data_IF_777777472402
#
_entry.id   IF_777777472402
#
_cell.length_a   1.000
_cell.length_b   1.000
_cell.length_c   1.000
_cell.angle_alpha   90.00
_cell.angle_beta   90.00
_cell.angle_gamma   90.00
#
_symmetry.space_group_name_H-M   'P 1'
#
loop_
_entity.id
_entity.type
_entity.pdbx_description
1 polymer ?
#
# COMPACT_ATOMS: atom_id res chain seq x y z
N UNK A 1 -19.96 -5.86 0.03
CA UNK A 1 -21.03 -5.82 -0.87
C UNK A 1 -20.51 -5.28 -1.99
N UNK A 2 -20.92 -5.58 -3.07
CA UNK A 2 -20.71 -4.81 -4.47
C UNK A 2 -22.01 -4.60 -4.47
N UNK A 3 -22.13 -2.91 -4.67
CA UNK A 3 -23.46 -2.48 -4.78
C UNK A 3 -23.60 -2.58 -6.23
N UNK A 4 -24.89 -3.07 -7.07
CA UNK A 4 -25.01 -3.23 -8.35
C UNK A 4 -26.08 -2.08 -8.73
N UNK A 5 -25.78 -1.22 -9.36
CA UNK A 5 -26.77 -0.42 -9.99
C UNK A 5 -27.37 -1.16 -11.27
N UNK A 6 -28.53 -1.31 -11.16
CA UNK A 6 -29.89 -1.91 -11.88
C UNK A 6 -30.67 -1.27 -12.80
N UNK A 7 -30.35 -1.22 -13.89
CA UNK A 7 -31.09 -0.37 -15.31
C UNK A 7 -31.63 -0.90 -16.04
N UNK A 8 -32.97 -0.28 -16.10
CA UNK A 8 -34.34 -1.41 -16.83
C UNK A 8 -34.19 -0.84 -18.33
N UNK A 9 -34.39 -1.84 -19.18
CA UNK A 9 -34.81 -1.37 -20.31
C UNK A 9 -35.04 -3.27 -20.96
N UNK A 10 -36.43 -3.09 -21.23
CA UNK A 10 -37.30 -4.04 -22.04
C UNK A 10 -36.86 -5.67 -21.67
N UNK A 11 -37.13 -5.62 -20.42
CA UNK A 11 -37.66 -7.21 -19.60
C UNK A 11 -36.14 -7.68 -19.23
N UNK A 12 -34.74 -7.36 -19.86
CA UNK A 12 -33.59 -8.04 -19.67
C UNK A 12 -33.13 -7.32 -18.64
N UNK A 13 -32.60 -8.23 -17.32
CA UNK A 13 -31.71 -7.72 -16.65
C UNK A 13 -30.34 -7.04 -17.40
N UNK A 14 -29.79 -5.99 -17.75
CA UNK A 14 -28.60 -5.70 -17.72
C UNK A 14 -27.77 -5.29 -17.22
N UNK A 15 -26.78 -6.01 -16.64
CA UNK A 15 -25.69 -5.95 -15.00
C UNK A 15 -24.70 -4.85 -16.10
N UNK A 16 -25.05 -3.60 -15.67
CA UNK A 16 -23.91 -2.69 -16.24
C UNK A 16 -22.64 -3.51 -15.89
N UNK A 17 -22.41 -3.11 -17.36
CA UNK A 17 -20.86 -3.54 -17.83
C UNK A 17 -19.88 -2.58 -17.29
N UNK A 18 -18.94 -3.30 -16.35
CA UNK A 18 -18.41 -2.47 -15.78
C UNK A 18 -17.30 -1.93 -16.64
N UNK A 19 -16.49 -0.68 -16.51
CA UNK A 19 -15.44 -0.03 -17.70
C UNK A 19 -14.38 0.33 -17.13
N UNK A 20 -13.66 0.78 -17.67
CA UNK A 20 -12.19 1.29 -17.28
C UNK A 20 -12.48 2.30 -16.53
N UNK A 21 -13.01 3.06 -16.71
CA UNK A 21 -13.61 4.35 -16.18
C UNK A 21 -14.20 4.16 -14.97
N UNK A 22 -15.04 3.11 -14.68
CA UNK A 22 -15.45 2.38 -13.04
C UNK A 22 -14.94 2.28 -12.12
N UNK A 23 -13.58 1.26 -12.73
CA UNK A 23 -12.20 0.78 -11.85
C UNK A 23 -11.61 2.06 -11.78
N UNK A 24 -11.36 3.37 -12.36
CA UNK A 24 -11.00 4.44 -11.70
C UNK A 24 -11.09 5.21 -10.87
N UNK A 25 -12.65 5.25 -11.02
CA UNK A 25 -13.54 5.74 -9.97
C UNK A 25 -13.65 5.29 -8.87
N UNK A 26 -13.61 3.76 -8.10
CA UNK A 26 -13.28 3.03 -7.68
C UNK A 26 -11.73 3.57 -6.33
N UNK A 27 -10.79 3.26 -7.54
CA UNK A 27 -9.46 4.00 -7.08
C UNK A 27 -9.89 5.16 -6.50
N UNK A 28 -10.08 6.24 -7.06
CA UNK A 28 -9.97 7.54 -6.69
C UNK A 28 -11.25 7.78 -5.26
N UNK A 29 -11.92 7.37 -5.65
CA UNK A 29 -13.04 7.35 -4.33
C UNK A 29 -12.57 6.61 -2.74
N UNK A 30 -11.65 5.79 -2.82
CA UNK A 30 -10.72 5.30 -2.11
C UNK A 30 -10.25 5.65 -0.73
N UNK A 31 -10.51 5.79 0.59
CA UNK A 31 -9.75 6.43 1.54
C UNK A 31 -8.43 5.29 1.69
N UNK A 32 -7.53 5.70 1.32
CA UNK A 32 -6.02 5.74 1.16
C UNK A 32 -5.41 4.95 2.30
N UNK A 33 -5.79 5.53 3.33
CA UNK A 33 -5.13 5.65 4.30
C UNK A 33 -5.67 4.18 5.47
N UNK A 34 -6.85 3.58 4.99
CA UNK A 34 -7.51 2.45 5.21
C UNK A 34 -7.04 1.13 4.88
N UNK A 35 -6.63 1.58 3.22
CA UNK A 35 -6.10 0.30 3.11
C UNK A 35 -4.46 0.44 2.65
N UNK A 36 -3.92 1.23 3.57
CA UNK A 36 -2.35 1.24 3.45
C UNK A 36 -2.11 1.44 3.01
N UNK A 37 -2.29 2.39 1.38
CA UNK A 37 -1.72 2.97 0.45
C UNK A 37 -0.92 4.17 0.35
N UNK A 38 0.46 4.26 -0.21
CA UNK A 38 0.42 5.73 0.28
C UNK A 38 0.37 6.37 -0.68
N UNK A 39 0.23 7.82 -0.77
CA UNK A 39 -0.31 8.80 -1.58
C UNK A 39 0.39 8.67 -2.74
N UNK A 40 2.14 7.88 -3.49
CA UNK A 40 2.82 7.83 -4.34
C UNK A 40 2.16 6.00 -4.98
N UNK A 41 1.87 5.43 -3.97
CA UNK A 41 1.19 3.75 -4.43
C UNK A 41 -0.22 3.95 -5.37
N UNK A 42 -1.26 5.50 -4.63
CA UNK A 42 -2.41 5.26 -5.05
C UNK A 42 -2.44 6.39 -6.64
N UNK A 43 -1.16 7.31 -6.34
CA UNK A 43 -1.12 7.77 -7.31
C UNK A 43 -0.66 6.82 -9.04
N UNK A 44 0.16 5.82 -8.46
CA UNK A 44 0.74 4.92 -9.59
C UNK A 44 -0.65 4.01 -9.74
N UNK A 45 -1.28 3.77 -8.89
CA UNK A 45 -2.47 2.99 -9.61
C UNK A 45 -3.66 3.40 -10.35
N UNK A 46 -3.96 4.71 -9.95
CA UNK A 46 -4.49 5.58 -10.29
C UNK A 46 -4.79 5.73 -12.09
N UNK A 47 -3.01 5.89 -12.53
CA UNK A 47 -2.96 5.96 -13.74
C UNK A 47 -2.53 4.46 -14.28
N UNK A 48 -1.97 3.45 -13.49
CA UNK A 48 -2.11 2.52 -14.48
C UNK A 48 -3.41 1.69 -14.61
N UNK A 49 -4.56 2.30 -13.88
CA UNK A 49 -6.08 2.10 -14.23
C UNK A 49 -6.47 2.81 -15.67
N UNK A 50 -6.06 3.53 -15.89
CA UNK A 50 -6.18 4.24 -17.22
C UNK A 50 -5.90 3.35 -18.46
N UNK A 51 -4.89 2.01 -18.03
CA UNK A 51 -4.74 0.75 -18.75
C UNK A 51 -5.91 -0.19 -19.19
N UNK A 52 -6.33 -0.50 -18.29
CA UNK A 52 -6.88 -1.42 -18.04
C UNK A 52 -7.96 -1.84 -19.25
N UNK A 53 -8.05 -2.57 -19.94
CA UNK A 53 -8.87 -3.32 -20.90
C UNK A 53 -9.81 -4.37 -20.32
N UNK A 54 -11.35 -5.00 -21.26
CA UNK A 54 -11.56 -6.15 -20.84
C UNK A 54 -12.22 -6.20 -22.52
N UNK A 55 -11.01 -6.71 -22.87
CA UNK A 55 -11.22 -7.21 -25.11
C UNK A 55 -12.77 -7.87 -24.69
N UNK A 56 -12.60 -8.75 -23.50
CA UNK A 56 -13.46 -10.03 -23.89
C UNK A 56 -14.96 -9.82 -23.33
N UNK A 57 -15.26 -8.18 -22.70
CA UNK A 57 -16.33 -8.43 -21.52
C UNK A 57 -16.64 -9.19 -20.70
N UNK A 58 -15.60 -9.95 -20.21
CA UNK A 58 -15.60 -11.04 -18.84
C UNK A 58 -15.75 -10.54 -17.48
N UNK A 59 -15.59 -8.90 -17.35
CA UNK A 59 -15.17 -8.38 -16.07
C UNK A 59 -13.47 -8.73 -15.94
N UNK A 60 -13.01 -9.23 -16.42
CA UNK A 60 -12.00 -9.54 -16.16
C UNK A 60 -10.46 -8.34 -17.06
N UNK A 61 -10.26 -7.67 -15.90
CA UNK A 61 -9.17 -6.61 -16.78
C UNK A 61 -7.77 -6.54 -16.55
N UNK A 62 -7.20 -6.65 -17.65
CA UNK A 62 -5.81 -6.49 -17.49
C UNK A 62 -5.46 -5.66 -18.49
N UNK A 63 -3.91 -5.05 -18.59
CA UNK A 63 -3.02 -4.21 -19.03
C UNK A 63 -1.33 -4.41 -18.71
N UNK A 64 -0.89 -4.07 -20.00
CA UNK A 64 0.83 -4.40 -19.92
C UNK A 64 1.35 -3.03 -20.14
N UNK A 65 1.02 -1.83 -19.83
CA UNK A 65 2.18 -0.82 -19.68
C UNK A 65 3.48 -0.99 -19.11
N UNK A 66 4.33 -0.66 -20.04
CA UNK A 66 6.12 -0.35 -19.27
C UNK A 66 6.07 -0.05 -18.06
N UNK A 67 7.14 -0.05 -16.89
CA UNK A 67 7.49 0.59 -16.19
C UNK A 67 7.93 1.97 -16.30
N UNK A 68 8.62 2.40 -17.43
CA UNK A 68 8.87 3.55 -18.20
C UNK A 68 8.11 4.08 -18.62
N UNK A 69 6.82 3.88 -18.53
CA UNK A 69 6.03 4.38 -19.44
C UNK A 69 4.91 4.83 -18.25
N UNK A 70 4.89 4.62 -17.69
CA UNK A 70 4.66 4.88 -16.01
C UNK A 70 5.01 5.65 -15.41
N UNK A 71 6.47 5.77 -15.13
CA UNK A 71 7.52 6.37 -14.68
C UNK A 71 7.43 7.43 -15.65
N UNK A 72 7.37 7.93 -16.70
CA UNK A 72 7.15 9.38 -17.53
C UNK A 72 5.85 9.54 -17.28
N UNK A 73 4.52 9.37 -17.32
CA UNK A 73 2.82 9.79 -16.97
C UNK A 73 3.08 9.91 -15.41
N UNK A 74 3.71 9.13 -14.63
CA UNK A 74 3.35 9.76 -13.15
C UNK A 74 4.35 10.64 -12.67
N UNK A 75 5.52 11.06 -13.49
CA UNK A 75 6.40 11.82 -12.86
C UNK A 75 7.61 11.06 -12.04
N UNK A 76 7.13 9.94 -11.26
CA UNK A 76 8.04 9.65 -10.64
C UNK A 76 9.26 8.52 -11.16
N UNK A 77 10.35 8.36 -10.14
CA UNK A 77 11.71 7.47 -11.46
C UNK A 77 11.26 5.93 -11.02
N UNK A 78 11.42 5.78 -11.79
CA UNK A 78 11.48 3.84 -12.21
C UNK A 78 11.24 3.37 -11.14
N UNK A 79 12.45 3.11 -10.39
CA UNK A 79 12.54 2.29 -8.89
C UNK A 79 11.01 2.57 -8.09
N UNK A 80 11.00 3.65 -7.92
CA UNK A 80 9.50 4.29 -6.91
C UNK A 80 7.85 3.33 -7.63
N UNK A 81 7.86 3.87 -9.24
CA UNK A 81 6.68 3.03 -9.44
C UNK A 81 7.00 1.83 -9.82
N UNK A 82 8.23 0.92 -9.61
CA UNK A 82 8.37 -0.41 -9.31
C UNK A 82 8.04 -1.08 -7.93
N UNK A 83 8.41 0.07 -6.93
CA UNK A 83 7.92 -0.46 -5.44
C UNK A 83 6.40 -0.21 -5.49
N UNK A 84 5.50 0.98 -6.17
CA UNK A 84 4.59 0.84 -5.85
C UNK A 84 3.61 -0.04 -6.58
N UNK A 85 4.05 -0.75 -7.78
CA UNK A 85 3.40 -1.79 -8.24
C UNK A 85 3.29 -3.18 -7.11
N UNK A 86 4.74 -3.25 -7.09
CA UNK A 86 4.27 -3.91 -6.28
C UNK A 86 3.67 -4.41 -4.56
N UNK A 87 4.20 -3.23 -3.53
CA UNK A 87 2.85 -2.68 -3.29
C UNK A 87 1.84 -2.91 -3.51
N UNK A 88 1.05 -2.16 -4.58
CA UNK A 88 -0.33 -2.78 -5.04
C UNK A 88 -0.55 -4.26 -5.03
N UNK A 89 0.95 -5.43 -5.32
CA UNK A 89 0.32 -6.69 -5.35
C UNK A 89 0.40 -7.35 -4.15
N UNK A 90 0.99 -6.97 -2.86
CA UNK A 90 0.58 -6.95 -1.88
C UNK A 90 -0.52 -6.87 -1.27
N UNK A 91 -0.59 -6.07 -1.45
CA UNK A 91 -2.23 -5.11 -0.75
C UNK A 91 -3.07 -5.97 -1.43
N UNK A 92 -3.14 -6.53 -2.84
CA UNK A 92 -3.94 -7.10 -3.50
C UNK A 92 -4.92 -6.26 -4.79
N UNK A 93 -4.64 -5.26 -4.83
CA UNK A 93 -5.28 -4.71 -6.05
C UNK A 93 -4.76 -5.40 -7.20
N UNK A 94 -3.92 -5.94 -7.55
CA UNK A 94 -3.83 -6.40 -8.74
C UNK A 94 -3.25 -7.73 -8.43
N UNK A 95 -2.57 -8.20 -9.39
CA UNK A 95 -1.57 -9.20 -9.67
C UNK A 95 -0.97 -8.96 -11.24
N UNK A 96 0.07 -9.80 -11.16
CA UNK A 96 1.26 -10.00 -12.12
C UNK A 96 1.90 -10.94 -12.50
N UNK A 97 2.10 -11.26 -14.48
CA UNK A 97 2.28 -12.31 -14.44
C UNK A 97 3.30 -11.46 -15.81
N UNK A 98 4.74 -12.55 -16.44
CA UNK A 98 4.89 -12.40 -17.21
C UNK A 98 4.79 -12.64 -18.16
N UNK A 99 4.26 -12.13 -19.33
CA UNK A 99 4.20 -12.40 -20.96
C UNK A 99 5.22 -13.20 -21.35
N UNK A 100 5.10 -14.32 -22.03
CA UNK A 100 6.19 -15.34 -22.73
C UNK A 100 6.15 -15.03 -23.90
N UNK A 101 7.17 -14.52 -24.92
CA UNK A 101 7.27 -14.94 -26.39
C UNK A 101 6.99 -15.73 -26.88
N UNK A 102 7.26 -15.91 -28.55
CA UNK A 102 7.35 -17.51 -28.76
C UNK A 102 8.61 -18.37 -29.02
N UNK A 103 9.33 -17.18 -28.65
CA UNK A 103 10.70 -17.65 -28.55
C UNK A 103 11.29 -18.14 -27.05
N UNK A 104 10.31 -17.98 -26.00
CA UNK A 104 9.92 -18.53 -24.81
C UNK A 104 10.76 -17.01 -23.58
N UNK A 105 11.16 -16.21 -24.39
CA UNK A 105 11.01 -14.84 -23.91
C UNK A 105 10.61 -14.11 -22.73
N UNK A 106 10.92 -13.72 -21.73
CA UNK A 106 9.89 -12.79 -21.25
C UNK A 106 9.92 -11.48 -22.07
N UNK A 107 8.85 -10.49 -22.49
CA UNK A 107 8.16 -9.59 -22.90
C UNK A 107 8.11 -8.24 -22.14
N UNK A 108 7.07 -8.47 -21.51
CA UNK A 108 6.53 -7.45 -20.66
C UNK A 108 5.28 -8.10 -19.76
N UNK A 109 5.68 -7.14 -18.09
CA UNK A 109 4.71 -7.15 -16.96
C UNK A 109 3.33 -7.44 -17.41
N UNK A 110 2.31 -8.20 -17.31
CA UNK A 110 0.92 -8.30 -17.41
C UNK A 110 0.42 -8.01 -16.47
N UNK A 111 -0.50 -6.99 -15.73
CA UNK A 111 -1.02 -6.53 -14.73
C UNK A 111 -2.53 -7.07 -15.15
N UNK A 112 -3.30 -7.50 -13.99
CA UNK A 112 -5.04 -8.31 -13.73
C UNK A 112 -5.40 -7.63 -12.50
N UNK A 113 -6.56 -6.50 -13.10
CA UNK A 113 -7.14 -5.90 -11.60
C UNK A 113 -7.92 -7.19 -11.12
N UNK A 114 -7.74 -6.81 -9.28
CA UNK A 114 -8.43 -7.79 -8.48
C UNK A 114 -9.98 -7.06 -7.88
N UNK A 115 -9.80 -5.67 -7.85
CA UNK A 115 -11.16 -5.33 -7.09
C UNK A 115 -10.21 -4.55 -6.27
N UNK A 116 -10.95 -3.63 -5.22
CA UNK A 116 -10.72 -3.62 -4.02
C UNK A 116 -10.94 -4.64 -3.11
N UNK A 117 -9.70 -4.38 -1.95
CA UNK A 117 -9.27 -5.91 -1.67
C UNK A 117 -10.10 -5.67 -0.34
N UNK A 118 -10.72 -6.72 0.65
CA UNK A 118 -11.83 -7.07 1.58
C UNK A 118 -10.89 -6.07 2.64
N UNK A 119 -11.11 -5.50 3.95
CA UNK A 119 -10.70 -5.37 4.95
C UNK A 119 -10.49 -6.32 5.74
N UNK A 120 -9.22 -6.70 6.48
CA UNK A 120 -9.08 -7.80 7.71
C UNK A 120 -10.34 -7.17 8.44
N UNK A 121 -11.22 -7.96 8.95
CA UNK A 121 -12.23 -7.22 9.95
C UNK A 121 -11.73 -6.93 11.19
N UNK A 122 -12.11 -6.13 11.83
CA UNK A 122 -10.88 -5.64 12.77
C UNK A 122 -11.46 -6.26 14.04
N UNK A 123 -12.49 -7.23 14.27
CA UNK A 123 -13.30 -7.82 15.26
C UNK A 123 -12.60 -9.43 15.76
N UNK A 124 -11.24 -9.44 15.69
CA UNK A 124 -10.36 -10.53 16.76
C UNK A 124 -9.47 -9.86 17.67
N UNK A 125 -10.34 -8.80 18.51
CA UNK A 125 -9.42 -8.69 19.45
C UNK A 125 -10.46 -8.90 20.50
N UNK A 126 -10.69 -10.00 21.51
CA UNK A 126 -11.20 -10.03 22.65
C UNK A 126 -11.90 -11.37 22.92
N UNK A 127 -10.70 -11.99 23.52
CA UNK A 127 -10.92 -13.69 24.41
C UNK A 127 -9.97 -14.25 24.84
N UNK A 128 -8.88 -13.54 25.43
CA UNK A 128 -7.99 -14.17 26.78
C UNK A 128 -8.51 -13.36 27.90
N UNK A 129 -9.61 -13.69 28.81
CA UNK A 129 -9.79 -14.01 29.88
C UNK A 129 -9.09 -15.05 31.05
N UNK A 130 -7.69 -14.42 31.31
CA UNK A 130 -7.13 -15.10 32.31
C UNK A 130 -8.10 -14.82 33.60
N UNK A 131 -8.74 -16.31 34.05
CA UNK A 131 -8.92 -16.32 35.22
C UNK A 131 -8.22 -16.57 36.27
N UNK A 132 -8.01 -15.22 36.73
CA UNK A 132 -7.55 -15.04 38.43
C UNK A 132 -7.98 -16.21 39.41
N UNK A 133 -7.37 -17.09 39.56
CA UNK A 133 -8.19 -18.17 40.84
C UNK A 133 -7.12 -17.44 42.40
N UNK A 134 -7.84 -16.68 42.83
CA UNK A 134 -7.63 -16.48 44.10
C UNK A 134 -7.59 -18.06 44.84
N UNK A 135 -5.89 -18.01 46.01
CA UNK A 135 -6.11 -18.69 47.10
C UNK A 135 -4.97 -18.05 47.66
N UNK A 136 -6.17 -17.69 48.95
CA UNK A 136 -5.24 -16.75 50.64
C UNK A 136 -4.88 -18.16 51.27
N UNK A 137 -3.72 -18.00 51.29
CA UNK A 137 -3.11 -17.57 52.75
C UNK A 137 -1.13 -17.95 53.41
N UNK A 138 -1.02 -17.12 53.58
CA UNK A 138 0.27 -17.15 54.83
C UNK A 138 1.03 -18.04 54.75
N UNK A 139 2.58 -17.52 54.61
CA UNK A 139 3.09 -17.70 55.65
C UNK A 139 4.66 -16.75 55.78
N UNK A 140 5.01 -15.76 56.45
CA UNK A 140 6.03 -15.31 56.38
C UNK A 140 7.68 -16.10 56.28
N UNK A 141 8.81 -15.07 55.78
CA UNK A 141 10.16 -15.06 56.56
C UNK A 141 10.68 -13.78 56.16
N UNK A 142 11.60 -13.12 56.78
CA UNK A 142 13.06 -12.68 56.51
C UNK A 142 13.61 -12.21 55.72
N UNK A 143 13.75 -10.80 55.18
CA UNK A 143 15.23 -10.70 55.21
C UNK A 143 16.52 -11.32 54.18
N UNK A 144 17.02 -10.71 53.46
CA UNK A 144 18.29 -9.96 53.14
C UNK A 144 18.48 -9.60 51.46
N UNK A 145 18.37 -8.27 51.21
CA UNK A 145 20.36 -7.51 50.44
C UNK A 145 21.11 -8.00 49.66
N UNK A 146 21.16 -6.75 48.79
CA UNK A 146 21.99 -6.76 47.37
C UNK A 146 21.80 -7.30 46.28
N UNK A 147 21.82 -6.62 45.06
CA UNK A 147 22.67 -5.59 44.32
C UNK A 147 21.60 -5.02 43.30
N UNK A 148 21.68 -4.00 42.61
CA UNK A 148 22.80 -3.27 42.35
C UNK A 148 21.94 -2.07 41.48
N UNK A 149 22.79 -0.79 41.50
CA UNK A 149 22.64 0.43 41.09
C UNK A 149 21.88 1.46 40.27
N UNK A 150 21.27 2.67 40.69
CA UNK A 150 20.68 3.37 40.41
C UNK A 150 21.81 4.77 39.19
N UNK A 151 20.55 5.20 38.62
CA UNK A 151 21.38 6.59 37.97
C UNK A 151 21.71 7.37 36.85
N UNK A 152 20.65 7.93 35.82
CA UNK A 152 21.49 9.14 35.22
C UNK A 152 21.45 9.60 33.60
N UNK A 153 20.79 10.38 33.33
CA UNK A 153 20.28 11.15 32.25
C UNK A 153 21.79 11.53 31.45
N UNK A 154 21.70 11.36 30.00
CA UNK A 154 22.52 12.61 29.61
C UNK A 154 21.70 12.80 27.86
N UNK A 155 21.08 14.24 28.00
CA UNK A 155 20.80 14.79 27.25
C UNK A 155 22.51 15.36 26.54
N UNK A 156 22.85 15.50 24.95
CA UNK A 156 23.64 16.15 25.00
C UNK A 156 23.26 16.94 23.47
N UNK A 157 22.79 18.45 24.12
CA UNK A 157 22.95 19.23 23.10
C UNK A 157 24.52 19.84 22.94
N UNK A 158 24.73 20.06 21.75
CA UNK A 158 25.73 21.20 21.29
C UNK A 158 25.24 21.64 20.06
N UNK A 159 25.01 22.84 20.03
CA UNK A 159 25.53 24.12 18.91
C UNK A 159 27.03 24.05 18.85
N UNK A 160 27.98 24.37 17.64
CA UNK A 160 28.41 25.76 16.61
C UNK A 160 28.85 25.64 15.58
N UNK A 161 28.02 26.84 14.94
CA UNK A 161 28.30 27.69 13.79
C UNK A 161 29.91 28.35 13.72
N UNK A 162 30.03 27.68 12.39
CA UNK A 162 31.10 28.53 11.78
C UNK A 162 30.41 28.72 10.44
N UNK A 163 30.44 30.12 10.34
CA UNK A 163 30.03 30.72 9.18
C UNK A 163 31.93 31.50 7.99
N UNK A 164 31.62 30.97 7.08
CA UNK A 164 32.64 32.11 6.12
C UNK A 164 32.00 32.55 4.78
N UNK A 165 31.29 33.91 4.87
CA UNK A 165 31.14 34.47 3.41
C UNK A 165 32.71 35.04 3.13
N UNK A 166 32.98 35.47 1.76
CA UNK A 166 33.79 36.92 0.89
C UNK A 166 35.03 35.98 0.51
N UNK A 167 35.50 36.19 -0.64
CA UNK A 167 35.57 37.46 -1.53
C UNK A 167 35.56 37.04 -3.13
N UNK A 168 35.00 38.05 -3.79
CA UNK A 168 35.33 37.62 -5.44
C UNK A 168 36.55 38.55 -5.47
N UNK A 169 37.49 37.57 -6.96
CA UNK A 169 38.11 38.94 -7.51
C UNK A 169 38.84 37.97 -8.89
N UNK A 170 38.03 38.60 -10.03
CA UNK A 170 38.24 38.61 -11.30
C UNK A 170 39.81 39.71 -11.24
N UNK A 171 40.75 40.26 -11.84
CA UNK A 171 40.85 39.77 -13.66
C UNK A 171 42.27 39.20 -13.71
N UNK A 172 42.52 38.69 -14.93
CA UNK A 172 43.12 38.92 -15.90
C UNK A 172 43.17 37.78 -17.24
#
# INVERSE_FOLDING_TARGET
MADFVIIYNEGKFMTKLKTQFDITKEILSLNAKQFGLTSTTKSVLVHLSCYFGDKHRTGKFSCFPSQARLSNETGYSRQTVLKALKDCEILGFISSAFRISASGDPTSKLYHWKGIPKQPDEDKESQMTIEVAETIASSTHTLNDFSSITSTTRIIESSDISSMLVEEESPF
#
